data_IF_423749632260
#
_entry.id   IF_423749632260
#
_cell.length_a   1.000
_cell.length_b   1.000
_cell.length_c   1.000
_cell.angle_alpha   90.00
_cell.angle_beta   90.00
_cell.angle_gamma   90.00
#
_symmetry.space_group_name_H-M   'P 1'
#
loop_
_entity.id
_entity.type
_entity.pdbx_description
1 polymer ?
#
# COMPACT_ATOMS: atom_id res chain seq x y z
N UNK A 1 19.69 -53.41 20.55
CA UNK A 1 19.34 -51.94 21.01
C UNK A 1 18.26 -51.45 20.47
N UNK A 2 17.04 -52.17 21.01
CA UNK A 2 15.48 -51.43 20.55
C UNK A 2 15.25 -49.83 20.70
N UNK A 3 15.02 -49.12 19.78
CA UNK A 3 14.63 -47.96 19.89
C UNK A 3 13.41 -47.85 20.02
N UNK A 4 12.53 -47.49 21.11
CA UNK A 4 11.57 -47.58 22.17
C UNK A 4 10.77 -46.68 21.11
N UNK A 5 9.97 -46.81 20.07
CA UNK A 5 9.11 -45.65 19.55
C UNK A 5 7.90 -45.50 20.52
N UNK A 6 8.18 -44.81 21.73
CA UNK A 6 7.16 -43.52 22.35
C UNK A 6 6.39 -43.46 21.34
N UNK A 7 4.70 -43.63 22.06
CA UNK A 7 3.33 -43.23 21.43
C UNK A 7 3.44 -41.76 20.82
N UNK A 8 3.61 -41.17 19.97
CA UNK A 8 3.71 -39.84 20.25
C UNK A 8 2.57 -39.00 20.49
N UNK A 9 1.28 -39.85 21.00
CA UNK A 9 0.08 -38.60 21.41
C UNK A 9 0.18 -38.47 23.14
N UNK A 10 1.50 -39.19 23.84
CA UNK A 10 1.84 -38.88 24.95
C UNK A 10 3.04 -37.41 25.44
N UNK A 11 3.80 -37.77 24.22
CA UNK A 11 4.33 -36.94 24.77
C UNK A 11 3.95 -35.33 24.85
N UNK A 12 4.95 -34.54 25.81
CA UNK A 12 4.07 -33.08 26.44
C UNK A 12 5.57 -32.31 26.04
N UNK A 13 5.15 -30.84 26.02
CA UNK A 13 6.39 -30.23 25.82
C UNK A 13 5.80 -28.84 26.57
N UNK A 14 6.57 -28.09 27.59
CA UNK A 14 6.47 -27.14 28.76
C UNK A 14 6.54 -25.77 27.18
N UNK A 15 5.61 -25.19 27.68
CA UNK A 15 5.67 -23.79 27.10
C UNK A 15 4.77 -22.60 27.78
N UNK A 16 5.49 -21.39 27.80
CA UNK A 16 4.96 -20.47 28.13
C UNK A 16 4.74 -19.32 26.90
N UNK A 17 3.44 -18.76 27.60
CA UNK A 17 3.26 -17.92 27.22
C UNK A 17 3.61 -16.30 27.22
N UNK A 18 4.14 -15.56 26.62
CA UNK A 18 3.97 -13.95 26.61
C UNK A 18 3.39 -13.19 25.66
N UNK A 19 3.74 -11.50 25.52
CA UNK A 19 3.14 -10.88 24.58
C UNK A 19 3.86 -9.59 24.80
N UNK A 20 3.98 -9.02 23.37
CA UNK A 20 5.14 -7.63 23.72
C UNK A 20 3.70 -6.83 23.66
N UNK A 21 2.22 -6.96 23.11
CA UNK A 21 1.83 -5.72 23.39
C UNK A 21 1.29 -5.84 24.86
N UNK A 22 1.72 -4.22 25.42
CA UNK A 22 1.03 -3.80 26.80
C UNK A 22 -0.24 -4.04 27.33
N UNK A 23 -1.23 -3.86 26.37
CA UNK A 23 -2.61 -4.14 26.85
C UNK A 23 -2.83 -5.58 27.28
N UNK A 24 -2.37 -6.56 26.62
CA UNK A 24 -2.76 -7.99 27.68
C UNK A 24 -1.45 -8.68 28.35
N UNK A 25 -0.45 -7.63 28.51
CA UNK A 25 1.01 -8.19 29.23
C UNK A 25 0.47 -8.86 30.85
N UNK A 26 -0.11 -7.78 31.11
CA UNK A 26 -1.00 -8.10 32.24
C UNK A 26 -2.17 -9.07 32.90
N UNK A 27 -2.46 -9.55 31.66
CA UNK A 27 -3.46 -10.24 31.39
C UNK A 27 -3.50 -11.87 31.21
N UNK A 28 -2.41 -11.94 30.63
CA UNK A 28 -1.99 -13.13 29.96
C UNK A 28 -1.12 -14.52 31.15
N UNK A 29 -1.63 -15.73 31.25
CA UNK A 29 -0.78 -16.16 32.65
C UNK A 29 0.39 -16.71 32.10
N UNK A 30 1.58 -16.01 32.49
CA UNK A 30 2.69 -16.26 33.57
C UNK A 30 3.52 -17.60 34.05
N UNK A 31 2.48 -18.70 33.95
CA UNK A 31 2.82 -19.82 34.03
C UNK A 31 2.97 -20.50 33.26
N UNK A 32 4.52 -21.82 33.33
CA UNK A 32 4.64 -22.52 32.62
C UNK A 32 3.21 -24.00 32.66
N UNK A 33 2.86 -24.16 31.14
CA UNK A 33 2.42 -25.08 30.89
C UNK A 33 2.47 -26.62 30.31
N UNK A 34 1.94 -27.55 30.92
CA UNK A 34 2.43 -28.59 29.81
C UNK A 34 1.54 -29.22 28.96
N UNK A 35 1.94 -29.14 27.66
CA UNK A 35 0.53 -29.42 26.19
C UNK A 35 1.35 -30.20 26.21
N UNK A 36 0.27 -31.30 25.29
CA UNK A 36 1.05 -32.65 24.15
C UNK A 36 1.26 -32.08 23.28
N UNK A 37 2.17 -32.54 22.33
CA UNK A 37 3.22 -32.21 21.27
C UNK A 37 1.59 -31.97 19.79
N UNK A 38 0.65 -32.76 19.89
CA UNK A 38 -0.28 -32.62 19.17
C UNK A 38 -1.07 -31.39 18.84
N UNK A 39 -0.70 -30.74 20.06
CA UNK A 39 -1.73 -29.09 19.90
C UNK A 39 -1.66 -28.09 19.21
N UNK A 40 -2.70 -27.96 18.89
CA UNK A 40 -2.89 -26.71 17.20
C UNK A 40 -3.03 -25.50 18.04
N UNK A 41 -2.88 -24.45 17.22
CA UNK A 41 -3.24 -22.89 17.90
C UNK A 41 -5.08 -22.67 18.15
N UNK A 42 -5.72 -23.53 18.00
CA UNK A 42 -7.47 -23.65 18.54
C UNK A 42 -7.00 -24.09 20.04
N UNK A 43 -6.17 -25.18 20.03
CA UNK A 43 -6.35 -26.00 21.28
C UNK A 43 -5.63 -24.80 22.49
N UNK A 44 -4.69 -24.30 21.84
CA UNK A 44 -3.80 -22.90 22.64
C UNK A 44 -4.87 -21.86 23.07
N UNK A 45 -5.72 -21.89 22.22
CA UNK A 45 -6.34 -20.24 22.05
C UNK A 45 -7.67 -20.94 23.55
N UNK A 46 -7.81 -22.26 23.12
CA UNK A 46 -9.06 -22.13 24.51
C UNK A 46 -8.40 -22.47 25.54
N UNK A 47 -7.00 -23.01 26.29
CA UNK A 47 -5.80 -23.07 27.31
C UNK A 47 -6.03 -21.64 27.55
N UNK A 48 -5.53 -20.45 26.37
CA UNK A 48 -5.61 -19.27 27.67
C UNK A 48 -6.82 -18.74 28.05
N UNK A 49 -8.30 -18.82 27.21
CA UNK A 49 -9.29 -18.37 27.37
C UNK A 49 -9.86 -18.73 28.76
N UNK A 50 -9.24 -20.45 28.72
CA UNK A 50 -9.98 -20.89 30.28
C UNK A 50 -8.96 -20.41 31.50
N UNK A 51 -7.67 -20.00 31.39
CA UNK A 51 -7.47 -19.29 32.04
C UNK A 51 -7.44 -17.86 32.38
N UNK A 52 -7.68 -17.36 31.28
CA UNK A 52 -8.11 -16.28 31.30
C UNK A 52 -9.18 -15.66 32.11
N UNK A 53 -10.10 -16.68 31.95
CA UNK A 53 -11.72 -16.96 32.66
C UNK A 53 -11.44 -16.46 34.07
N UNK A 54 -10.55 -16.74 34.89
CA UNK A 54 -10.13 -16.68 36.52
C UNK A 54 -9.88 -15.08 36.39
N UNK A 55 -9.81 -14.10 35.65
CA UNK A 55 -9.44 -12.94 35.50
C UNK A 55 -10.35 -12.05 35.17
N UNK A 56 -11.17 -11.28 36.50
CA UNK A 56 -12.66 -10.44 36.06
C UNK A 56 -12.39 -9.47 34.65
N UNK A 57 -11.31 -9.12 34.19
CA UNK A 57 -11.63 -8.50 33.13
C UNK A 57 -11.41 -9.00 31.39
N UNK A 58 -11.38 -10.68 31.55
CA UNK A 58 -11.20 -10.99 30.45
C UNK A 58 -11.85 -11.12 29.43
N UNK A 59 -12.08 -10.41 28.26
CA UNK A 59 -12.73 -10.97 27.21
C UNK A 59 -12.03 -12.18 26.00
N UNK A 60 -13.10 -13.20 26.09
CA UNK A 60 -12.99 -14.28 24.87
C UNK A 60 -11.88 -13.52 23.70
N UNK A 61 -10.61 -13.68 23.36
CA UNK A 61 -10.03 -13.04 22.03
C UNK A 61 -9.27 -14.31 21.66
N UNK A 62 -9.21 -14.24 20.29
CA UNK A 62 -8.02 -15.01 19.67
C UNK A 62 -7.28 -14.50 19.34
N UNK A 63 -6.02 -15.35 19.52
CA UNK A 63 -4.45 -15.56 19.80
C UNK A 63 -4.34 -15.89 18.47
N UNK A 64 -3.27 -15.48 17.43
CA UNK A 64 -2.11 -15.99 16.52
C UNK A 64 -0.78 -16.25 18.03
N UNK A 65 -0.11 -17.44 17.73
CA UNK A 65 1.13 -17.94 17.98
C UNK A 65 1.95 -17.93 17.27
N UNK A 66 3.44 -16.91 17.89
CA UNK A 66 4.33 -16.62 17.41
C UNK A 66 5.68 -18.03 17.89
N UNK A 67 6.36 -18.47 17.43
CA UNK A 67 7.82 -19.28 17.77
C UNK A 67 9.05 -18.33 17.26
N UNK A 68 10.17 -17.92 17.95
CA UNK A 68 10.99 -17.39 17.33
C UNK A 68 10.57 -16.17 15.72
N UNK A 69 9.55 -15.26 16.05
CA UNK A 69 8.86 -14.71 15.09
C UNK A 69 8.52 -15.63 13.84
N UNK A 70 8.19 -16.56 14.30
CA UNK A 70 7.48 -17.56 13.05
C UNK A 70 5.94 -17.67 13.83
N UNK A 71 4.77 -18.09 12.68
CA UNK A 71 3.36 -18.11 12.91
C UNK A 71 3.47 -19.30 12.77
N UNK A 72 2.84 -19.95 13.82
CA UNK A 72 2.48 -21.46 14.21
C UNK A 72 1.01 -21.68 13.38
N UNK A 73 1.40 -22.39 12.36
CA UNK A 73 0.00 -22.91 11.52
C UNK A 73 -0.03 -24.49 11.60
N UNK A 74 0.86 -25.25 12.23
CA UNK A 74 0.73 -26.52 12.13
C UNK A 74 0.33 -26.95 13.62
N UNK A 75 0.81 -28.20 14.10
CA UNK A 75 0.99 -28.72 15.13
C UNK A 75 2.41 -28.38 15.41
N UNK A 76 2.09 -28.32 17.22
CA UNK A 76 3.30 -28.44 17.45
C UNK A 76 4.81 -29.43 17.20
N UNK A 77 4.27 -30.56 16.95
CA UNK A 77 4.88 -31.53 16.70
C UNK A 77 5.71 -30.77 15.44
N UNK A 78 4.60 -30.93 14.61
CA UNK A 78 5.74 -30.69 12.54
C UNK A 78 6.22 -29.41 12.59
N UNK A 79 5.79 -28.92 13.87
CA UNK A 79 6.64 -27.27 13.77
C UNK A 79 8.12 -27.43 14.38
N UNK A 80 8.12 -28.21 15.77
CA UNK A 80 9.50 -28.33 15.75
C UNK A 80 10.57 -29.22 14.95
N UNK A 81 9.75 -30.49 14.59
CA UNK A 81 10.20 -31.04 13.54
C UNK A 81 10.89 -30.30 12.31
N UNK A 82 10.01 -29.31 11.72
CA UNK A 82 10.86 -29.06 10.43
C UNK A 82 11.59 -27.60 10.83
N UNK A 83 11.52 -26.96 12.64
CA UNK A 83 12.48 -26.09 12.85
C UNK A 83 13.55 -26.56 13.61
N UNK A 84 13.82 -28.27 13.69
CA UNK A 84 14.54 -28.62 14.91
C UNK A 84 14.91 -28.16 16.14
N UNK A 85 14.08 -28.03 16.80
CA UNK A 85 13.86 -27.18 17.43
C UNK A 85 14.15 -28.49 19.19
N UNK A 86 14.51 -27.83 20.34
CA UNK A 86 15.06 -28.57 21.14
C UNK A 86 13.85 -29.03 22.19
N UNK A 87 13.10 -30.09 22.27
CA UNK A 87 12.11 -30.46 22.96
C UNK A 87 12.81 -30.43 24.50
N UNK A 88 14.06 -30.29 24.87
CA UNK A 88 14.14 -29.80 26.47
C UNK A 88 13.79 -28.38 27.08
N UNK A 89 13.81 -27.66 26.13
CA UNK A 89 14.00 -26.22 26.02
C UNK A 89 12.26 -25.79 26.34
N UNK A 90 11.86 -24.60 27.33
CA UNK A 90 10.60 -24.28 27.32
C UNK A 90 10.08 -23.25 25.82
N UNK A 91 9.64 -23.46 25.60
CA UNK A 91 9.34 -22.75 24.22
C UNK A 91 8.48 -21.88 24.40
N UNK A 92 9.29 -20.62 24.43
CA UNK A 92 8.16 -19.34 24.71
C UNK A 92 7.04 -18.69 23.42
N UNK A 93 6.20 -18.85 23.45
CA UNK A 93 4.94 -18.34 22.63
C UNK A 93 4.57 -17.13 22.97
N UNK A 94 4.89 -16.29 21.70
CA UNK A 94 4.43 -14.57 21.59
C UNK A 94 3.04 -15.32 21.21
N UNK A 95 1.79 -14.30 22.26
CA UNK A 95 0.31 -14.54 21.64
C UNK A 95 0.05 -12.70 21.38
N UNK A 96 -0.54 -13.09 19.62
CA UNK A 96 -1.21 -11.47 19.30
C UNK A 96 -2.39 -11.70 18.72
N UNK A 97 -3.37 -10.31 19.45
CA UNK A 97 -4.13 -10.64 18.82
C UNK A 97 -4.71 -10.92 17.39
N UNK A 98 -5.46 -11.83 16.71
CA UNK A 98 -5.67 -12.35 15.71
C UNK A 98 -6.29 -11.15 14.56
N UNK A 99 -5.35 -10.93 13.69
CA UNK A 99 -6.82 -10.22 12.98
C UNK A 99 -7.91 -10.94 11.65
N UNK A 100 -8.90 -10.53 11.59
CA UNK A 100 -9.91 -10.72 10.67
C UNK A 100 -9.37 -11.34 9.79
N UNK A 101 -9.55 -12.80 9.17
CA UNK A 101 -9.24 -12.93 7.95
C UNK A 101 -9.96 -11.98 6.40
N UNK A 102 -9.70 -11.58 5.84
CA UNK A 102 -10.18 -10.97 4.75
C UNK A 102 -11.04 -11.62 3.82
N UNK A 103 -12.28 -10.96 3.29
CA UNK A 103 -13.56 -11.76 2.98
C UNK A 103 -13.48 -11.15 1.44
N UNK A 104 -13.36 -11.72 0.66
CA UNK A 104 -13.96 -11.07 -1.15
C UNK A 104 -15.11 -10.86 -0.76
N UNK A 105 -15.39 -9.03 -1.34
CA UNK A 105 -16.92 -8.44 -1.15
C UNK A 105 -17.31 -8.09 -2.63
N UNK A 106 -16.49 -7.86 -3.97
CA UNK A 106 -16.50 -7.24 -4.60
C UNK A 106 -15.34 -7.57 -5.96
N UNK A 107 -16.33 -8.27 -6.85
CA UNK A 107 -15.32 -8.62 -8.45
C UNK A 107 -15.75 -7.74 -9.16
N UNK A 108 -14.94 -6.19 -9.93
CA UNK A 108 -15.59 -5.21 -10.81
C UNK A 108 -14.71 -5.61 -12.06
N UNK A 109 -15.62 -5.68 -13.08
CA UNK A 109 -15.00 -5.86 -14.36
C UNK A 109 -15.05 -4.65 -15.11
N UNK A 110 -13.12 -4.49 -15.57
CA UNK A 110 -12.90 -3.28 -16.68
C UNK A 110 -12.68 -4.02 -17.82
N UNK A 111 -12.51 -3.41 -19.00
CA UNK A 111 -12.37 -3.74 -20.29
C UNK A 111 -11.00 -3.78 -20.51
N UNK A 112 -10.05 -3.21 -19.87
CA UNK A 112 -8.56 -3.21 -20.44
C UNK A 112 -7.88 -3.70 -18.72
N UNK A 113 -6.45 -3.87 -18.78
CA UNK A 113 -5.72 -3.84 -17.97
C UNK A 113 -5.81 -2.97 -16.60
N UNK A 114 -5.92 -3.06 -15.44
CA UNK A 114 -6.27 -2.03 -14.74
C UNK A 114 -4.19 -1.48 -13.65
N UNK A 115 -4.60 -0.55 -14.22
CA UNK A 115 -3.19 -0.06 -13.94
C UNK A 115 -2.76 0.08 -12.54
N UNK A 116 -3.80 0.97 -11.97
CA UNK A 116 -3.36 1.56 -10.64
C UNK A 116 -5.07 1.55 -9.97
N UNK A 117 -4.81 1.51 -8.62
CA UNK A 117 -6.36 1.24 -8.29
C UNK A 117 -5.97 2.37 -6.56
N UNK A 118 -7.11 2.95 -6.32
CA UNK A 118 -6.79 3.79 -5.28
C UNK A 118 -8.73 3.58 -4.62
N UNK A 119 -8.28 3.75 -2.82
CA UNK A 119 -9.94 3.63 -2.51
C UNK A 119 -9.84 4.78 -1.90
N UNK A 120 -11.05 5.78 -2.10
CA UNK A 120 -11.14 6.85 -1.18
C UNK A 120 -11.61 6.71 -0.39
N UNK A 121 -12.68 6.00 0.12
CA UNK A 121 -13.69 5.92 1.14
C UNK A 121 -14.38 4.38 0.81
N UNK A 122 -15.47 4.24 2.28
CA UNK A 122 -16.01 2.53 1.55
C UNK A 122 -17.12 2.59 0.72
N UNK A 123 -17.26 4.13 0.29
CA UNK A 123 -18.28 4.02 -1.25
C UNK A 123 -17.70 4.50 -2.81
N UNK A 124 -16.27 4.82 -2.22
CA UNK A 124 -15.98 5.04 -3.52
C UNK A 124 -14.28 4.86 -3.65
N UNK A 125 -14.44 3.74 -5.06
CA UNK A 125 -13.08 3.19 -5.87
C UNK A 125 -12.73 3.79 -6.85
N UNK A 126 -11.70 4.49 -7.31
CA UNK A 126 -11.12 4.70 -8.67
C UNK A 126 -10.24 3.40 -9.16
N UNK A 127 -10.54 2.74 -10.16
CA UNK A 127 -9.61 2.73 -10.78
C UNK A 127 -8.87 3.73 -12.67
N UNK A 128 -7.81 2.94 -12.72
CA UNK A 128 -7.38 3.79 -13.92
C UNK A 128 -6.92 2.15 -14.88
N UNK A 129 -6.82 2.46 -16.49
CA UNK A 129 -6.83 1.35 -16.90
C UNK A 129 -5.89 1.66 -18.13
N UNK A 130 -4.96 0.50 -19.04
CA UNK A 130 -4.21 0.74 -20.14
C UNK A 130 -4.77 1.38 -21.37
N UNK A 131 -6.03 1.03 -21.31
CA UNK A 131 -7.31 2.14 -22.19
C UNK A 131 -7.06 3.58 -22.28
N UNK A 132 -6.34 4.37 -21.32
CA UNK A 132 -6.76 5.51 -21.00
C UNK A 132 -7.83 6.10 -20.24
N UNK A 133 -8.60 5.51 -19.89
CA UNK A 133 -9.90 5.18 -18.89
C UNK A 133 -9.57 5.83 -17.41
N UNK A 134 -10.17 6.56 -16.88
CA UNK A 134 -10.38 7.20 -15.39
C UNK A 134 -11.83 6.53 -15.19
N UNK A 135 -11.61 5.26 -14.02
CA UNK A 135 -13.02 5.00 -13.73
C UNK A 135 -13.50 5.25 -12.10
N UNK A 136 -14.70 5.75 -12.01
CA UNK A 136 -14.88 5.95 -10.39
C UNK A 136 -16.06 5.00 -10.45
N UNK A 137 -16.04 3.89 -9.75
CA UNK A 137 -16.74 2.86 -8.75
C UNK A 137 -17.42 3.10 -7.17
N UNK A 138 -18.60 3.17 -7.68
CA UNK A 138 -19.38 3.67 -6.88
C UNK A 138 -19.90 2.40 -6.26
N UNK A 139 -19.56 2.00 -4.66
CA UNK A 139 -20.51 1.10 -4.03
C UNK A 139 -21.56 1.39 -3.37
N UNK A 140 -23.18 1.20 -3.56
CA UNK A 140 -24.07 1.19 -2.55
C UNK A 140 -24.01 -0.08 -2.09
N UNK A 141 -24.10 -0.62 -0.64
CA UNK A 141 -24.47 -1.31 0.29
C UNK A 141 -26.51 -1.46 0.64
N UNK A 142 -26.71 -2.51 -0.63
CA UNK A 142 -28.30 -2.88 0.05
C UNK A 142 -28.26 -3.70 0.61
N UNK A 143 -29.59 -3.73 1.60
CA UNK A 143 -29.41 -4.91 2.66
C UNK A 143 -29.13 -6.31 2.32
N UNK A 144 -28.77 -6.56 1.21
CA UNK A 144 -28.92 -7.86 0.73
C UNK A 144 -27.19 -8.43 0.15
N UNK A 145 -26.37 -7.16 -0.56
CA UNK A 145 -25.71 -7.40 -1.92
C UNK A 145 -24.89 -5.70 -1.70
N UNK A 146 -23.70 -5.85 -2.25
CA UNK A 146 -22.98 -4.74 -2.96
C UNK A 146 -23.09 -4.48 -3.91
N UNK A 147 -23.70 -3.44 -4.22
CA UNK A 147 -23.56 -3.12 -5.75
C UNK A 147 -22.31 -1.81 -6.32
N UNK A 148 -21.81 -1.98 -6.96
CA UNK A 148 -20.79 -1.46 -7.40
C UNK A 148 -21.21 -0.65 -8.70
N UNK A 149 -21.34 0.19 -9.28
CA UNK A 149 -22.09 0.77 -10.33
C UNK A 149 -20.44 1.71 -11.06
N UNK A 150 -20.43 1.49 -12.28
CA UNK A 150 -19.39 2.07 -12.91
C UNK A 150 -19.67 3.46 -13.67
N UNK A 151 -19.27 4.34 -13.19
CA UNK A 151 -19.40 5.70 -13.33
C UNK A 151 -17.98 5.91 -13.98
N UNK A 152 -18.15 5.68 -15.71
CA UNK A 152 -16.96 6.46 -16.58
C UNK A 152 -16.46 7.61 -16.61
N UNK A 153 -15.41 7.97 -16.06
CA UNK A 153 -15.19 9.28 -15.44
C UNK A 153 -14.42 9.22 -16.69
N UNK A 154 -15.10 9.51 -18.16
CA UNK A 154 -13.92 10.26 -19.02
C UNK A 154 -12.38 9.31 -19.63
N UNK A 155 -12.39 9.11 -20.38
CA UNK A 155 -11.17 9.02 -21.47
C UNK A 155 -10.62 10.03 -21.07
N UNK A 156 -9.63 10.08 -20.48
CA UNK A 156 -8.21 11.03 -20.27
C UNK A 156 -7.64 11.33 -21.35
N UNK A 157 -6.98 10.09 -21.85
CA UNK A 157 -5.96 10.25 -23.22
C UNK A 157 -6.23 9.00 -24.06
N UNK A 158 -5.61 9.18 -25.10
CA UNK A 158 -5.66 7.35 -25.82
C UNK A 158 -4.28 6.56 -25.74
N UNK A 159 -3.26 7.21 -24.42
CA UNK A 159 -2.47 6.75 -24.02
C UNK A 159 -2.74 5.50 -23.03
N UNK A 160 -1.92 4.60 -22.57
CA UNK A 160 -2.10 4.01 -20.92
C UNK A 160 -1.50 4.70 -20.05
N UNK A 161 -2.87 4.87 -19.30
CA UNK A 161 -2.50 5.44 -17.74
C UNK A 161 -1.57 4.35 -16.75
N UNK A 162 -0.37 5.08 -16.04
CA UNK A 162 0.15 4.17 -15.17
C UNK A 162 0.22 4.28 -13.95
N UNK A 163 -0.37 5.06 -13.15
CA UNK A 163 -0.28 5.22 -11.56
C UNK A 163 -1.55 6.43 -11.91
N UNK A 164 -1.47 6.48 -10.10
CA UNK A 164 -2.65 7.42 -9.52
C UNK A 164 -2.63 7.43 -8.23
N UNK A 165 -2.72 8.71 -8.10
CA UNK A 165 -2.41 8.98 -6.78
C UNK A 165 -3.80 10.15 -5.93
N UNK A 166 -4.18 9.99 -4.61
CA UNK A 166 -5.30 10.90 -4.64
C UNK A 166 -4.88 11.62 -3.36
N UNK A 167 -5.92 12.69 -3.23
CA UNK A 167 -6.02 13.42 -1.88
C UNK A 167 -7.22 13.96 -1.88
N UNK A 168 -7.65 14.08 -0.41
CA UNK A 168 -9.08 14.45 -0.10
C UNK A 168 -8.86 15.68 0.67
N UNK A 169 -9.24 16.67 -0.36
CA UNK A 169 -9.43 18.19 0.62
C UNK A 169 -10.67 18.30 1.48
N UNK A 170 -10.80 17.95 2.69
CA UNK A 170 -11.87 17.76 3.51
C UNK A 170 -12.78 16.22 2.60
N UNK A 171 -14.00 16.85 3.19
CA UNK A 171 -15.44 15.86 3.21
C UNK A 171 -15.99 15.84 1.40
N UNK A 172 -16.10 16.55 0.74
CA UNK A 172 -16.64 16.74 -0.43
C UNK A 172 -15.47 16.53 -1.82
N UNK A 173 -14.38 17.20 -1.82
CA UNK A 173 -13.33 17.61 -2.82
C UNK A 173 -12.20 16.58 -2.45
N UNK A 174 -12.20 15.40 -3.81
CA UNK A 174 -10.78 15.24 -3.68
C UNK A 174 -10.15 15.37 -5.13
N UNK A 175 -8.68 15.72 -5.07
CA UNK A 175 -7.77 15.55 -5.60
C UNK A 175 -7.25 14.26 -6.11
N UNK A 176 -6.70 14.05 -7.94
CA UNK A 176 -6.40 13.37 -8.08
C UNK A 176 -5.27 13.49 -9.63
N UNK A 177 -4.04 12.60 -8.69
CA UNK A 177 -3.45 12.97 -9.68
C UNK A 177 -2.54 11.51 -10.74
N UNK A 178 -2.76 11.83 -12.07
CA UNK A 178 -2.80 10.62 -12.96
C UNK A 178 -1.26 10.91 -13.85
N UNK A 179 -0.39 9.77 -13.68
CA UNK A 179 0.57 9.83 -14.73
C UNK A 179 0.35 8.98 -16.12
N UNK A 180 0.51 9.57 -17.31
CA UNK A 180 0.49 8.68 -18.31
C UNK A 180 1.70 8.21 -18.82
N UNK A 181 1.64 7.26 -20.29
CA UNK A 181 3.01 7.14 -20.25
C UNK A 181 2.72 8.08 -21.56
N UNK A 182 2.03 9.11 -22.22
CA UNK A 182 2.95 10.66 -22.95
C UNK A 182 3.21 11.31 -22.58
N UNK A 183 4.04 11.06 -21.03
CA UNK A 183 4.87 12.12 -20.63
C UNK A 183 3.39 13.17 -19.85
N UNK A 184 2.84 13.10 -19.80
CA UNK A 184 1.80 14.34 -19.27
C UNK A 184 1.39 13.90 -17.63
N UNK A 185 1.32 14.35 -16.83
CA UNK A 185 0.44 14.66 -15.61
C UNK A 185 -0.83 15.02 -15.95
N UNK A 186 -2.14 14.59 -15.46
CA UNK A 186 -3.35 15.16 -15.36
C UNK A 186 -3.43 15.60 -13.73
N UNK A 187 -3.92 16.68 -13.52
CA UNK A 187 -4.41 16.58 -12.25
C UNK A 187 -5.81 17.01 -12.39
N UNK A 188 -6.71 15.84 -11.58
CA UNK A 188 -8.20 15.89 -12.09
C UNK A 188 -8.75 16.40 -10.15
N UNK A 189 -9.67 17.59 -10.35
CA UNK A 189 -10.54 17.85 -9.00
C UNK A 189 -12.17 17.49 -9.45
N UNK A 190 -12.77 16.57 -8.61
CA UNK A 190 -13.99 15.85 -8.58
C UNK A 190 -14.40 16.64 -6.95
N UNK A 191 -15.64 17.41 -7.08
CA UNK A 191 -16.33 17.22 -6.25
C UNK A 191 -17.40 16.52 -6.51
N UNK A 192 -17.82 15.52 -4.96
CA UNK A 192 -18.85 14.59 -5.14
C UNK A 192 -19.57 14.81 -3.95
N UNK A 193 -20.98 14.83 -3.80
CA UNK A 193 -21.70 14.20 -2.98
C UNK A 193 -21.61 12.93 -2.63
N UNK A 194 -20.49 12.64 -1.93
CA UNK A 194 -19.95 10.99 -2.01
C UNK A 194 -21.56 10.42 -1.53
N UNK A 195 -22.53 10.82 -0.47
CA UNK A 195 -23.48 10.22 -0.08
C UNK A 195 -24.48 9.59 -1.63
N UNK A 196 -24.53 10.62 -2.66
CA UNK A 196 -25.13 9.78 -3.60
C UNK A 196 -24.52 9.18 -5.08
N UNK A 197 -23.28 9.00 -4.99
CA UNK A 197 -22.65 8.37 -6.03
C UNK A 197 -22.36 9.61 -7.11
N UNK A 198 -22.68 10.75 -6.79
CA UNK A 198 -22.58 11.15 -8.30
C UNK A 198 -20.75 12.50 -7.87
N UNK A 199 -19.96 12.42 -8.82
CA UNK A 199 -19.05 12.95 -9.08
C UNK A 199 -18.75 13.84 -9.96
N UNK A 200 -18.58 15.38 -9.92
CA UNK A 200 -18.41 16.09 -11.29
C UNK A 200 -17.20 16.43 -11.04
N UNK A 201 -16.88 16.29 -12.35
CA UNK A 201 -14.97 17.03 -12.22
C UNK A 201 -15.02 17.95 -12.50
N UNK A 202 -14.97 19.09 -10.98
CA UNK A 202 -14.96 20.80 -11.35
C UNK A 202 -13.66 21.13 -11.88
N UNK A 203 -12.41 19.95 -12.39
CA UNK A 203 -11.08 20.84 -13.37
C UNK A 203 -10.34 19.71 -14.26
N UNK A 204 -9.98 19.90 -15.04
CA UNK A 204 -8.25 19.19 -15.30
C UNK A 204 -7.29 20.36 -15.42
N UNK A 205 -6.20 19.86 -14.79
CA UNK A 205 -4.51 20.94 -15.35
C UNK A 205 -4.08 19.19 -15.22
N UNK A 206 -2.86 20.42 -16.92
CA UNK A 206 -2.46 19.37 -17.47
C UNK A 206 -0.63 19.96 -16.81
N UNK A 207 0.01 18.80 -16.12
CA UNK A 207 1.33 18.94 -16.21
C UNK A 207 2.32 18.45 -16.95
N UNK A 208 3.15 19.12 -17.55
CA UNK A 208 4.12 18.93 -18.62
C UNK A 208 5.53 19.21 -18.36
N UNK A 209 6.40 18.28 -18.54
CA UNK A 209 7.41 18.58 -18.37
C UNK A 209 8.69 17.21 -18.07
N UNK A 210 8.37 15.98 -17.60
CA UNK A 210 8.71 14.74 -17.93
C UNK A 210 8.83 14.51 -19.84
N UNK A 211 10.19 13.83 -19.89
CA UNK A 211 10.48 13.41 -21.39
C UNK A 211 9.99 12.10 -21.65
N UNK A 212 9.57 11.44 -20.57
CA UNK A 212 8.93 9.65 -20.98
C UNK A 212 8.16 9.41 -19.94
N UNK A 213 7.64 8.35 -20.41
CA UNK A 213 6.35 7.59 -19.29
C UNK A 213 6.04 8.23 -17.86
N UNK A 214 5.50 8.29 -17.30
CA UNK A 214 5.18 9.09 -15.74
C UNK A 214 4.65 7.59 -15.43
N UNK A 215 5.78 6.71 -14.40
CA UNK A 215 5.50 5.67 -13.72
C UNK A 215 4.79 5.41 -12.22
N UNK A 216 5.14 6.38 -11.90
CA UNK A 216 4.60 6.69 -10.37
C UNK A 216 4.69 8.15 -10.15
N UNK A 217 3.19 8.70 -9.34
CA UNK A 217 2.99 10.27 -9.18
C UNK A 217 2.80 9.60 -7.29
N UNK A 218 2.89 11.06 -6.19
CA UNK A 218 2.27 11.19 -4.98
C UNK A 218 2.11 12.60 -4.79
N UNK A 219 1.06 12.88 -4.23
CA UNK A 219 0.16 13.79 -3.61
C UNK A 219 0.74 13.99 -1.95
N UNK A 220 1.44 15.26 -1.49
CA UNK A 220 1.93 15.34 0.01
C UNK A 220 0.50 15.45 0.88
N UNK A 221 0.93 15.36 1.99
CA UNK A 221 -0.05 15.42 3.30
C UNK A 221 -1.31 16.84 3.13
N UNK A 222 -0.87 17.98 2.49
CA UNK A 222 -1.33 19.15 2.56
C UNK A 222 -2.23 19.14 1.22
N UNK A 223 -1.66 18.22 0.60
CA UNK A 223 -2.55 18.42 -0.72
C UNK A 223 -2.07 19.74 -1.66
N UNK A 224 -1.22 20.41 -1.64
CA UNK A 224 -0.70 21.30 -1.95
C UNK A 224 1.28 21.11 -2.94
N UNK A 225 1.54 19.98 -2.75
CA UNK A 225 2.93 19.60 -3.73
C UNK A 225 2.46 18.31 -4.08
N UNK A 226 3.09 17.91 -4.81
CA UNK A 226 3.15 16.81 -5.64
C UNK A 226 4.23 15.68 -5.97
N UNK A 227 4.71 15.08 -5.90
CA UNK A 227 5.90 14.62 -6.75
C UNK A 227 5.58 12.99 -7.82
N UNK A 228 6.63 13.34 -9.07
CA UNK A 228 6.54 12.58 -9.90
C UNK A 228 7.94 11.96 -10.62
N UNK A 229 7.77 10.56 -10.51
CA UNK A 229 8.78 9.62 -11.09
C UNK A 229 8.42 9.17 -12.37
N UNK A 230 9.70 9.27 -13.38
CA UNK A 230 8.85 8.98 -15.10
C UNK A 230 10.57 7.66 -15.29
N UNK A 231 10.33 7.35 -16.48
CA UNK A 231 11.34 6.49 -17.11
C UNK A 231 12.39 7.47 -17.48
N UNK A 232 12.19 8.73 -17.51
CA UNK A 232 13.43 9.53 -17.76
C UNK A 232 14.39 10.00 -17.24
N UNK A 233 14.28 9.35 -15.74
CA UNK A 233 15.27 8.79 -14.75
C UNK A 233 14.80 10.14 -13.75
N UNK A 234 14.48 11.59 -14.23
CA UNK A 234 14.20 12.42 -13.33
C UNK A 234 12.60 11.93 -12.28
N UNK A 235 12.97 12.92 -11.01
CA UNK A 235 11.98 13.31 -10.26
C UNK A 235 11.48 14.82 -10.25
N UNK A 236 10.20 15.03 -10.13
CA UNK A 236 9.98 16.24 -10.29
C UNK A 236 9.27 16.80 -9.52
N UNK A 237 8.89 17.66 -8.95
CA UNK A 237 8.30 18.39 -8.25
C UNK A 237 7.69 19.97 -8.00
N UNK A 238 6.09 19.41 -8.19
CA UNK A 238 5.12 20.38 -8.53
C UNK A 238 4.77 21.08 -7.87
N UNK A 239 3.85 22.33 -8.13
CA UNK A 239 3.07 22.84 -7.23
C UNK A 239 1.37 22.76 -7.81
N UNK A 240 0.86 22.05 -6.74
CA UNK A 240 -1.04 21.80 -7.16
C UNK A 240 -1.77 22.85 -6.22
N UNK A 241 -1.06 23.84 -5.36
CA UNK A 241 -2.12 24.53 -4.81
C UNK A 241 -2.88 25.42 -6.15
N UNK A 242 -4.07 25.27 -5.12
CA UNK A 242 -4.60 26.74 -5.73
C UNK A 242 -4.12 27.75 -6.42
N UNK A 243 -3.89 28.46 -7.47
CA UNK A 243 -3.03 29.67 -7.46
C UNK A 243 -4.72 30.63 -7.36
N UNK A 244 -4.19 31.04 -6.30
CA UNK A 244 -5.61 32.44 -6.19
C UNK A 244 -4.96 33.84 -6.68
N UNK A 245 -3.81 33.64 -7.75
CA UNK A 245 -3.07 34.41 -8.36
C UNK A 245 -4.25 34.80 -9.60
N UNK A 246 -4.81 34.94 -9.44
CA UNK A 246 -4.99 36.25 -10.92
C UNK A 246 -3.93 37.10 -11.25
N UNK A 247 -3.22 36.74 -11.66
CA UNK A 247 -2.00 37.86 -12.01
C UNK A 247 -2.94 39.18 -13.13
N UNK A 248 -3.42 39.94 -12.22
CA UNK A 248 -3.99 41.18 -12.20
C UNK A 248 -2.55 42.17 -12.93
N UNK A 249 -1.66 41.89 -13.28
CA UNK A 249 -0.83 42.71 -13.73
C UNK A 249 -0.45 42.52 -15.72
N UNK A 250 -1.61 42.96 -15.83
CA UNK A 250 -1.33 43.73 -17.57
C UNK A 250 -1.36 44.98 -17.42
N UNK A 251 -0.85 45.80 -16.31
CA UNK A 251 -0.77 47.18 -16.76
C UNK A 251 0.23 47.13 -18.05
N UNK A 252 -0.19 47.29 -19.21
CA UNK A 252 0.31 48.24 -19.98
C UNK A 252 -0.95 49.24 -21.09
N UNK A 253 -0.24 50.53 -20.60
CA UNK A 253 -1.69 51.37 -21.12
C UNK A 253 -1.24 51.33 -23.02
N UNK A 254 -2.80 51.27 -23.58
CA UNK A 254 -2.67 51.26 -24.94
C UNK A 254 -4.19 52.11 -24.92
N UNK A 255 -4.50 53.21 -25.06
CA UNK A 255 -5.12 54.02 -25.97
C UNK A 255 -6.52 53.59 -26.94
N UNK A 256 -7.92 54.17 -26.85
CA UNK A 256 -8.78 53.54 -27.45
C UNK A 256 -8.82 54.56 -28.60
N UNK A 257 -8.73 53.05 -29.71
CA UNK A 257 -9.39 53.76 -31.32
C UNK A 257 -10.36 52.21 -31.82
N UNK A 258 -11.43 52.26 -32.05
CA UNK A 258 -12.17 51.71 -33.12
C UNK A 258 -12.10 50.34 -33.43
N UNK A 259 -13.01 49.41 -33.35
CA UNK A 259 -13.52 48.67 -34.23
C UNK A 259 -13.09 47.40 -34.62
N UNK A 260 -14.21 46.42 -34.27
CA UNK A 260 -14.73 45.18 -35.27
C UNK A 260 -14.59 44.11 -34.50
N UNK A 261 -14.95 43.51 -33.51
CA UNK A 261 -15.95 41.92 -33.18
C UNK A 261 -15.87 41.11 -34.42
N UNK A 262 -14.75 40.01 -33.40
CA UNK A 262 -14.70 38.77 -33.74
C UNK A 262 -14.28 38.09 -32.44
N UNK A 263 -15.35 37.45 -31.32
CA UNK A 263 -14.96 36.88 -30.55
C UNK A 263 -14.26 35.67 -31.10
N UNK A 264 -13.49 35.27 -30.21
CA UNK A 264 -12.73 33.65 -30.49
C UNK A 264 -13.43 32.82 -29.42
N UNK A 265 -14.26 31.80 -29.95
CA UNK A 265 -14.36 30.65 -29.34
C UNK A 265 -13.69 30.68 -28.09
N UNK A 266 -13.88 30.58 -26.97
CA UNK A 266 -13.34 30.23 -25.52
C UNK A 266 -13.30 28.39 -25.92
N UNK A 267 -12.31 27.75 -26.55
CA UNK A 267 -11.95 26.54 -26.12
C UNK A 267 -11.43 26.84 -25.07
N UNK A 268 -11.78 25.82 -24.24
CA UNK A 268 -11.87 25.75 -22.35
C UNK A 268 -10.20 25.74 -22.13
N UNK A 269 -9.11 26.54 -21.86
CA UNK A 269 -8.27 26.59 -21.87
C UNK A 269 -7.63 26.05 -20.74
N UNK A 270 -7.22 24.75 -21.38
CA UNK A 270 -6.22 23.65 -20.81
C UNK A 270 -4.93 24.64 -19.86
N UNK A 271 -4.85 24.58 -18.44
CA UNK A 271 -4.44 25.07 -17.80
C UNK A 271 -3.28 24.62 -17.15
N UNK A 272 -1.88 24.55 -18.04
CA UNK A 272 -0.51 24.05 -18.28
C UNK A 272 0.46 24.58 -17.02
N UNK A 273 1.08 23.63 -16.12
CA UNK A 273 1.80 23.67 -14.90
C UNK A 273 3.05 23.07 -15.52
N UNK A 274 3.99 23.82 -14.88
CA UNK A 274 5.57 23.34 -15.38
C UNK A 274 6.06 23.13 -14.03
N UNK A 275 6.70 22.09 -13.89
CA UNK A 275 7.20 21.45 -12.58
C UNK A 275 8.46 22.99 -11.44
N UNK A 276 8.10 22.52 -10.41
CA UNK A 276 9.00 23.60 -9.86
C UNK A 276 10.40 23.32 -9.29
N UNK A 277 10.94 22.08 -9.27
CA UNK A 277 11.59 21.67 -9.02
C UNK A 277 11.72 20.31 -9.86
N UNK A 278 13.65 19.81 -10.76
CA UNK A 278 13.75 18.70 -11.36
C UNK A 278 15.53 18.26 -10.46
N UNK A 279 14.68 17.05 -9.88
CA UNK A 279 15.68 16.53 -9.30
C UNK A 279 15.92 15.55 -9.81
N UNK A 280 17.61 15.18 -9.71
CA UNK A 280 18.78 14.21 -10.57
C UNK A 280 19.63 13.94 -9.55
N UNK A 281 19.84 12.42 -9.79
CA UNK A 281 20.21 11.71 -9.34
C UNK A 281 20.46 9.98 -9.28
N UNK A 282 19.27 9.37 -10.01
CA UNK A 282 18.98 8.29 -10.31
C UNK A 282 19.83 7.99 -12.12
N UNK A 283 19.97 7.00 -12.29
CA UNK A 283 20.61 6.15 -13.24
C UNK A 283 19.99 5.90 -14.39
N UNK A 284 18.57 5.23 -13.75
CA UNK A 284 17.66 4.44 -14.69
C UNK A 284 16.28 4.86 -14.22
N UNK A 285 15.26 4.37 -14.94
CA UNK A 285 13.85 4.44 -14.84
C UNK A 285 13.74 4.86 -12.88
N UNK A 286 12.88 6.11 -12.80
CA UNK A 286 12.37 5.74 -11.07
C UNK A 286 11.48 5.18 -11.45
N UNK A 287 10.51 4.29 -10.41
CA UNK A 287 9.60 3.84 -10.47
C UNK A 287 8.93 3.48 -10.10
N UNK A 288 9.09 4.01 -8.56
CA UNK A 288 7.94 4.55 -7.33
C UNK A 288 8.69 5.80 -6.47
N UNK A 289 7.59 6.62 -5.79
CA UNK A 289 8.12 7.64 -4.93
C UNK A 289 7.14 7.76 -3.97
N UNK A 290 6.97 8.09 -2.93
CA UNK A 290 6.29 8.62 -1.51
C UNK A 290 6.99 9.55 -0.89
N UNK A 291 6.05 10.32 -0.43
CA UNK A 291 6.58 11.26 0.69
C UNK A 291 6.53 10.69 1.79
N UNK A 292 7.82 11.00 2.60
CA UNK A 292 7.69 10.91 4.12
C UNK A 292 6.70 10.96 5.27
N UNK A 293 6.23 10.35 5.66
CA UNK A 293 4.92 10.70 6.56
C UNK A 293 5.12 11.67 8.30
N UNK A 294 6.59 11.36 8.36
CA UNK A 294 6.83 11.52 9.04
C UNK A 294 7.31 13.02 9.28
N UNK A 295 8.11 13.66 7.95
CA UNK A 295 8.66 14.75 7.66
C UNK A 295 8.18 14.98 6.07
N UNK A 296 7.16 16.07 6.22
CA UNK A 296 6.80 16.73 4.75
C UNK A 296 7.83 17.63 3.74
N UNK A 297 9.05 17.61 4.31
CA UNK A 297 9.92 18.37 3.41
C UNK A 297 10.99 17.44 2.95
N UNK A 298 10.80 15.70 3.02
CA UNK A 298 11.29 14.58 2.18
C UNK A 298 10.76 13.70 1.51
N UNK A 299 10.78 12.80 0.36
CA UNK A 299 10.38 12.20 -0.25
C UNK A 299 11.32 10.99 -0.45
N UNK A 300 10.56 9.82 -0.44
CA UNK A 300 11.66 8.70 -1.01
C UNK A 300 11.53 7.78 -1.95
N UNK A 301 12.26 7.68 -3.08
CA UNK A 301 12.36 7.65 -4.74
C UNK A 301 12.90 5.82 -4.73
N UNK A 302 12.76 5.05 -5.66
CA UNK A 302 12.89 3.96 -5.88
C UNK A 302 13.14 3.51 -7.47
N UNK A 303 14.06 3.24 -7.85
CA UNK A 303 14.92 2.75 -9.14
C UNK A 303 14.93 1.91 -9.40
N UNK A 304 14.74 1.40 -10.91
CA UNK A 304 15.73 0.35 -11.52
C UNK A 304 17.39 0.13 -11.52
N UNK A 305 18.33 1.35 -11.16
CA UNK A 305 19.25 1.47 -10.66
C UNK A 305 19.50 0.63 -9.39
N UNK A 306 18.76 0.22 -9.15
CA UNK A 306 18.78 -0.54 -7.70
C UNK A 306 18.98 0.21 -6.29
N UNK A 307 18.71 1.33 -6.47
CA UNK A 307 19.22 2.54 -4.96
C UNK A 307 17.65 3.60 -4.63
N UNK A 308 17.66 3.24 -3.37
CA UNK A 308 16.35 3.66 -2.62
C UNK A 308 17.48 4.99 -2.42
N UNK A 309 16.47 6.23 -2.80
CA UNK A 309 17.36 7.67 -2.55
C UNK A 309 16.18 8.66 -1.33
N UNK A 310 16.67 8.78 -0.32
CA UNK A 310 15.65 10.18 0.22
C UNK A 310 16.18 11.24 -0.15
N UNK A 311 14.95 12.39 -0.85
CA UNK A 311 15.30 13.30 -0.85
C UNK A 311 15.14 14.29 0.46
N UNK A 312 15.70 15.55 0.21
CA UNK A 312 15.34 17.03 0.64
C UNK A 312 14.99 17.53 -0.02
N UNK A 313 13.90 18.33 -0.29
CA UNK A 313 13.28 19.15 -1.13
C UNK A 313 13.48 20.70 -0.88
N UNK A 314 13.92 20.84 0.37
CA UNK A 314 14.60 22.20 0.91
C UNK A 314 16.03 22.40 0.20
N UNK A 315 16.82 21.39 0.06
CA UNK A 315 18.44 21.16 -0.63
C UNK A 315 18.12 20.70 -2.31
N UNK A 316 17.30 20.55 -2.38
CA UNK A 316 16.90 20.03 -3.38
C UNK A 316 17.81 18.68 -4.27
N UNK A 317 18.23 17.97 -3.26
CA UNK A 317 19.32 17.06 -3.12
C UNK A 317 19.08 15.65 -2.53
N UNK A 318 19.52 14.43 -2.55
CA UNK A 318 19.89 13.39 -1.85
C UNK A 318 20.11 13.24 -0.88
N UNK A 319 19.78 12.80 0.32
CA UNK A 319 20.54 13.14 1.27
C UNK A 319 21.08 11.58 2.17
N UNK A 320 20.09 10.19 2.00
CA UNK A 320 20.74 9.03 1.91
C UNK A 320 20.36 8.14 0.97
N UNK A 321 21.35 7.38 0.60
CA UNK A 321 21.43 6.40 -0.63
C UNK A 321 21.45 4.92 -0.09
N UNK A 322 20.78 4.47 0.01
CA UNK A 322 20.06 3.02 0.37
C UNK A 322 20.44 1.84 -0.88
N UNK A 323 21.84 0.84 -1.08
CA UNK A 323 22.27 0.52 -2.42
C UNK A 323 21.15 -1.25 -1.98
N UNK A 324 20.54 -1.66 -3.46
CA UNK A 324 20.07 -3.22 -3.03
C UNK A 324 21.35 -4.28 -4.61
N UNK A 325 20.70 -5.26 -4.40
CA UNK A 325 21.26 -6.52 -5.18
C UNK A 325 19.90 -6.09 -6.44
N UNK A 326 19.50 -5.67 -6.11
CA UNK A 326 18.07 -5.99 -7.29
C UNK A 326 17.27 -4.78 -7.91
N UNK A 327 16.84 -4.91 -8.89
CA UNK A 327 15.80 -3.38 -9.40
C UNK A 327 14.70 -3.95 -8.33
N UNK A 328 14.25 -2.69 -8.38
CA UNK A 328 12.97 -2.44 -7.72
C UNK A 328 11.25 -2.32 -8.53
N UNK A 329 10.27 -2.68 -7.31
CA UNK A 329 9.13 -2.60 -8.62
C UNK A 329 8.46 -1.66 -8.05
N UNK A 330 8.34 -1.64 -6.68
CA UNK A 330 7.16 -0.37 -5.75
C UNK A 330 8.21 0.15 -4.45
N UNK A 331 7.51 0.83 -3.91
CA UNK A 331 7.62 1.21 -2.32
C UNK A 331 6.74 1.72 -1.45
N UNK A 332 6.54 1.18 -0.24
CA UNK A 332 5.76 1.89 0.46
C UNK A 332 6.18 1.97 1.39
N UNK A 333 6.20 3.15 2.47
CA UNK A 333 6.32 3.74 3.54
C UNK A 333 5.36 3.76 4.95
N UNK A 334 5.18 3.05 6.09
CA UNK A 334 4.63 3.35 7.30
C UNK A 334 4.35 4.64 7.73
N UNK A 335 3.22 4.85 7.61
CA UNK A 335 2.18 6.27 8.20
C UNK A 335 3.10 6.26 9.61
N UNK A 336 3.44 5.47 11.01
CA UNK A 336 3.65 5.99 11.93
C UNK A 336 4.76 5.38 12.37
N UNK A 337 5.75 5.21 11.83
CA UNK A 337 7.20 4.56 12.30
C UNK A 337 8.31 5.12 10.98
N UNK A 338 7.72 5.38 9.73
CA UNK A 338 8.92 5.62 8.84
C UNK A 338 9.67 4.80 7.93
N UNK A 339 9.10 3.64 8.43
CA UNK A 339 10.06 2.30 7.68
C UNK A 339 9.31 1.77 6.54
N UNK A 340 10.38 1.80 5.70
CA UNK A 340 10.23 1.83 3.76
C UNK A 340 10.46 0.02 3.79
N UNK A 341 9.06 -0.23 2.94
CA UNK A 341 8.92 -1.44 2.31
C UNK A 341 9.12 -1.34 0.62
N UNK A 342 10.16 -2.05 0.06
CA UNK A 342 10.35 -2.44 -1.44
C UNK A 342 10.49 -3.64 -1.66
N UNK A 343 9.29 -3.67 -2.77
CA UNK A 343 9.43 -4.97 -3.87
C UNK A 343 10.43 -4.60 -4.96
N UNK A 344 10.83 -6.05 -5.14
CA UNK A 344 11.96 -5.92 -6.27
C UNK A 344 11.26 -6.79 -7.48
N UNK A 345 12.16 -7.25 -8.41
CA UNK A 345 11.94 -7.50 -9.52
C UNK A 345 12.10 -9.64 -8.95
N UNK A 346 11.91 -9.55 -7.79
CA UNK A 346 12.48 -10.70 -7.31
C UNK A 346 10.99 -11.32 -6.26
N UNK A 347 10.56 -12.27 -5.88
CA UNK A 347 10.28 -12.83 -5.05
C UNK A 347 9.87 -12.38 -3.56
N UNK A 348 10.93 -11.59 -3.35
CA UNK A 348 11.00 -11.29 -1.86
C UNK A 348 10.92 -9.74 -1.91
N UNK A 349 10.08 -9.52 -0.64
CA UNK A 349 9.96 -7.64 -0.07
C UNK A 349 10.74 -7.38 1.07
N UNK A 350 11.37 -6.37 1.28
CA UNK A 350 12.58 -5.91 1.83
C UNK A 350 12.28 -4.98 2.65
N UNK A 351 12.32 -4.76 3.86
CA UNK A 351 12.09 -3.70 5.01
C UNK A 351 13.39 -3.19 5.49
N UNK A 352 13.38 -1.53 5.25
CA UNK A 352 14.27 -0.20 5.30
C UNK A 352 14.08 0.24 6.17
N UNK A 353 15.09 0.70 6.84
CA UNK A 353 15.11 1.59 8.16
C UNK A 353 15.85 2.72 7.43
N UNK A 354 14.94 3.78 6.97
CA UNK A 354 15.47 5.20 6.48
C UNK A 354 16.33 6.04 7.40
N UNK A 355 16.72 5.62 8.57
CA UNK A 355 17.32 6.39 9.78
C UNK A 355 18.26 5.92 9.61
N UNK A 356 18.83 4.76 9.97
CA UNK A 356 20.42 3.88 9.87
C UNK A 356 21.34 4.89 8.85
N UNK A 357 22.18 5.35 9.03
CA UNK A 357 23.83 5.83 8.67
C UNK A 357 24.62 4.77 8.49
N UNK A 358 24.16 3.81 9.19
CA UNK A 358 25.68 2.53 9.00
C UNK A 358 24.95 1.78 7.98
N UNK A 359 25.41 1.69 7.25
CA UNK A 359 25.56 0.89 5.85
C UNK A 359 24.10 -0.12 5.71
N UNK A 360 23.34 0.55 4.90
CA UNK A 360 21.87 -0.20 4.06
C UNK A 360 21.75 -1.58 4.79
N UNK A 361 21.24 -2.23 5.25
CA UNK A 361 20.88 -3.55 6.26
C UNK A 361 19.14 -3.49 5.74
N UNK A 362 19.09 -4.50 5.23
CA UNK A 362 17.77 -4.76 5.12
C UNK A 362 17.57 -5.36 6.71
N UNK A 363 16.45 -5.00 7.36
CA UNK A 363 15.80 -5.32 8.43
C UNK A 363 15.28 -7.08 7.96
N UNK A 364 14.07 -7.05 7.76
CA UNK A 364 13.72 -8.04 7.63
C UNK A 364 13.56 -8.81 5.51
N UNK A 365 13.43 -9.46 5.46
CA UNK A 365 12.84 -10.11 4.32
C UNK A 365 12.00 -10.90 4.12
N UNK A 366 11.03 -10.42 3.43
CA UNK A 366 9.73 -11.54 3.14
C UNK A 366 9.64 -12.50 2.51
N UNK A 367 9.58 -13.84 2.80
CA UNK A 367 9.55 -15.03 1.89
C UNK A 367 8.22 -15.40 1.65
N UNK A 368 7.72 -15.59 0.24
CA UNK A 368 6.11 -16.32 0.22
C UNK A 368 5.82 -16.11 -1.16
N UNK A 369 5.84 -14.97 -2.00
CA UNK A 369 5.89 -14.88 -3.39
C UNK A 369 5.95 -15.84 -4.14
N UNK A 370 6.24 -16.43 -5.39
CA UNK A 370 6.65 -17.64 -6.55
C UNK A 370 7.03 -16.93 -7.53
N UNK A 371 6.61 -15.69 -7.74
CA UNK A 371 6.67 -14.43 -8.69
C UNK A 371 7.63 -13.23 -8.42
N UNK A 372 7.56 -12.13 -9.04
CA UNK A 372 7.83 -10.74 -9.10
C UNK A 372 7.12 -10.24 -8.47
N UNK A 373 7.06 -9.50 -7.41
CA UNK A 373 6.15 -8.50 -5.93
C UNK A 373 6.14 -7.29 -7.58
N UNK A 374 4.90 -6.88 -7.33
CA UNK A 374 4.25 -5.62 -8.52
C UNK A 374 4.31 -4.54 -7.62
N UNK A 375 4.03 -4.76 -6.71
CA UNK A 375 3.57 -3.79 -5.85
C UNK A 375 3.35 -3.78 -4.30
N UNK A 376 3.49 -3.04 -3.41
CA UNK A 376 3.32 -3.27 -1.52
C UNK A 376 2.86 -2.01 -0.75
N UNK A 377 2.22 -2.00 -0.52
CA UNK A 377 0.52 -1.61 0.37
C UNK A 377 0.93 -1.50 1.78
N UNK A 378 1.30 -0.10 2.74
CA UNK A 378 1.31 -0.37 3.92
C UNK A 378 -0.33 -0.08 4.84
N UNK A 379 -1.13 -0.93 5.80
CA UNK A 379 -1.55 -0.94 6.36
C UNK A 379 -1.50 0.65 7.08
N UNK A 380 -2.67 1.24 6.83
CA UNK A 380 -3.05 2.71 7.32
C UNK A 380 -3.24 2.78 9.16
N UNK A 381 -3.70 2.19 9.33
CA UNK A 381 -4.04 2.30 11.23
C UNK A 381 -3.08 1.13 11.89
N UNK A 382 -3.10 -0.16 11.24
CA UNK A 382 -1.89 -1.12 12.01
C UNK A 382 -0.07 -0.86 11.50
N UNK A 383 0.50 -1.02 12.03
CA UNK A 383 1.90 -0.37 11.99
C UNK A 383 2.47 -1.61 11.70
N UNK A 384 1.98 -3.19 12.12
CA UNK A 384 2.59 -4.62 11.85
C UNK A 384 2.06 -4.84 10.45
N UNK A 385 0.78 -4.03 9.86
CA UNK A 385 0.38 -4.87 8.61
C UNK A 385 0.44 -4.47 7.75
N UNK A 386 0.86 -5.33 6.20
CA UNK A 386 0.74 -4.70 5.04
C UNK A 386 0.34 -5.50 4.11
N UNK A 387 0.11 -5.38 2.73
CA UNK A 387 -0.06 -6.28 1.76
C UNK A 387 0.49 -5.91 0.38
N UNK A 388 0.89 -7.68 0.13
CA UNK A 388 1.64 -7.13 -1.50
C UNK A 388 1.04 -7.69 -2.54
N UNK A 389 1.33 -7.34 -3.99
CA UNK A 389 0.63 -7.80 -4.91
C UNK A 389 1.95 -8.60 -5.94
N UNK A 390 1.34 -9.88 -6.52
CA UNK A 390 2.31 -10.17 -7.37
C UNK A 390 2.07 -10.93 -8.52
N UNK A 391 3.09 -11.09 -9.32
CA UNK A 391 2.87 -11.50 -11.04
C UNK A 391 2.39 -13.07 -10.63
N UNK A 392 2.51 -13.54 -9.53
CA UNK A 392 2.03 -15.10 -9.40
C UNK A 392 0.38 -15.19 -9.30
N UNK A 393 -0.72 -14.34 -9.69
CA UNK A 393 -1.84 -13.94 -9.46
C UNK A 393 -2.36 -13.94 -8.14
N UNK A 394 -1.58 -13.99 -6.80
CA UNK A 394 -1.95 -13.88 -5.66
C UNK A 394 -1.79 -12.09 -4.99
N UNK A 395 -2.52 -11.94 -3.92
CA UNK A 395 -2.05 -10.74 -3.40
C UNK A 395 -2.34 -11.36 -1.80
N UNK A 396 -1.10 -10.94 -1.06
CA UNK A 396 -1.00 -11.35 0.38
C UNK A 396 -0.92 -10.39 1.13
N UNK A 397 -1.50 -10.59 2.48
CA UNK A 397 -1.28 -10.03 3.54
C UNK A 397 -0.52 -10.53 4.86
N UNK A 398 0.70 -9.95 5.36
CA UNK A 398 1.57 -9.90 5.55
C UNK A 398 1.60 -9.39 7.49
N UNK A 399 2.56 -9.95 8.20
CA UNK A 399 2.50 -9.28 9.51
C UNK A 399 4.44 -9.14 9.30
N UNK A 400 4.67 -7.67 10.00
CA UNK A 400 6.11 -7.60 10.02
C UNK A 400 6.99 -7.97 11.32
N UNK A 401 6.08 -8.80 11.95
CA UNK A 401 6.51 -9.89 13.37
C UNK A 401 6.40 -11.12 13.04
N UNK A 402 5.74 -11.57 11.57
CA UNK A 402 6.39 -13.10 11.00
C UNK A 402 7.09 -12.82 9.52
N UNK A 403 8.18 -12.76 9.58
CA UNK A 403 8.87 -12.34 8.17
C UNK A 403 9.15 -13.61 7.04
N UNK A 404 8.83 -15.22 7.32
CA UNK A 404 8.47 -16.29 6.82
C UNK A 404 7.58 -16.81 6.47
N UNK A 405 6.12 -16.21 6.24
CA UNK A 405 5.00 -16.38 6.24
C UNK A 405 4.02 -15.52 5.88
N UNK A 406 3.33 -15.64 5.18
CA UNK A 406 2.18 -14.54 4.67
C UNK A 406 1.30 -15.18 5.85
N UNK A 407 -0.13 -14.00 6.41
CA UNK A 407 -1.08 -13.94 7.38
C UNK A 407 -2.24 -14.90 6.79
N UNK A 408 -2.74 -13.99 5.43
CA UNK A 408 -3.58 -14.64 4.23
C UNK A 408 -2.90 -14.43 2.91
N UNK A 409 -3.94 -15.36 2.32
CA UNK A 409 -3.52 -15.13 0.42
C UNK A 409 -4.94 -15.12 0.09
N UNK A 410 -5.02 -13.78 -0.44
CA UNK A 410 -6.18 -13.00 -0.93
C UNK A 410 -5.79 -13.69 -2.49
N UNK A 411 -6.91 -14.77 -2.48
CA UNK A 411 -7.06 -15.70 -3.95
C UNK A 411 -8.53 -15.13 -4.75
N UNK A 412 -8.05 -15.00 -5.85
CA UNK A 412 -9.55 -14.51 -6.90
C UNK A 412 -9.02 -14.05 -8.34
N UNK A 413 -8.07 -13.73 -8.16
CA UNK A 413 -7.29 -13.34 -9.76
C UNK A 413 -6.88 -14.06 -10.86
N UNK A 414 -7.06 -14.53 -12.08
CA UNK A 414 -6.33 -15.09 -12.68
C UNK A 414 -5.27 -14.74 -13.36
N UNK A 415 -4.83 -13.94 -13.34
CA UNK A 415 -4.07 -13.08 -14.17
C UNK A 415 -2.67 -12.33 -13.04
N UNK A 416 -1.74 -12.01 -13.77
CA UNK A 416 -0.74 -11.27 -12.64
C UNK A 416 -1.70 -9.98 -12.34
N UNK A 417 -1.44 -9.78 -10.88
CA UNK A 417 -1.70 -8.41 -10.30
C UNK A 417 -0.53 -7.40 -10.03
N UNK A 418 -1.32 -6.30 -10.78
CA UNK A 418 -0.28 -5.25 -10.72
C UNK A 418 -0.16 -4.29 -9.82
N UNK A 419 -1.28 -4.02 -9.33
CA UNK A 419 -1.21 -2.66 -8.00
C UNK A 419 -2.05 -3.32 -6.70
N UNK A 420 -1.85 -2.72 -5.60
CA UNK A 420 -2.90 -2.66 -4.61
C UNK A 420 -2.75 -1.75 -3.68
N UNK A 421 -4.32 -1.43 -2.75
CA UNK A 421 -4.16 -0.12 -2.30
C UNK A 421 -4.98 -0.42 -0.81
N UNK A 422 -4.63 -0.28 0.50
CA UNK A 422 -5.32 -0.31 1.77
C UNK A 422 -6.22 0.82 2.08
N UNK A 423 -6.94 0.62 1.98
CA UNK A 423 -7.65 2.28 2.89
C UNK A 423 -7.50 2.29 4.25
N UNK A 424 -8.09 3.55 5.16
CA UNK A 424 -8.52 3.58 6.34
C UNK A 424 -9.52 2.94 6.62
N UNK A 425 -10.35 2.00 5.74
CA UNK A 425 -12.03 1.62 5.97
C UNK A 425 -11.52 -0.08 6.07
N UNK A 426 -10.58 -0.51 6.53
CA UNK A 426 -9.80 -1.65 6.22
C UNK A 426 -10.68 -2.74 5.31
N UNK A 427 -10.41 -1.60 3.93
CA UNK A 427 -10.71 -2.33 2.75
C UNK A 427 -9.27 -2.64 1.98
N UNK A 428 -9.03 -3.44 1.01
CA UNK A 428 -8.35 -3.75 0.52
C UNK A 428 -8.30 -3.95 -1.07
N UNK A 429 -8.10 -3.26 -1.74
CA UNK A 429 -8.45 -3.36 -3.66
C UNK A 429 -6.95 -3.68 -4.59
N UNK A 430 -7.13 -4.59 -5.17
CA UNK A 430 -6.28 -5.06 -6.11
C UNK A 430 -6.70 -5.07 -7.53
N UNK A 431 -6.01 -4.43 -8.62
CA UNK A 431 -6.49 -4.29 -9.49
C UNK A 431 -5.17 -5.58 -10.62
N UNK A 432 -5.73 -6.60 -11.60
CA UNK A 432 -4.88 -7.13 -12.42
C UNK A 432 -5.18 -7.18 -13.65
N UNK A 433 -4.24 -7.76 -14.42
CA UNK A 433 -4.46 -8.29 -16.00
C UNK A 433 -5.39 -8.62 -16.55
N UNK A 434 -6.35 -9.72 -15.96
CA UNK A 434 -7.48 -10.13 -16.32
C UNK A 434 -8.58 -9.17 -16.31
N UNK A 435 -8.26 -8.20 -15.97
CA UNK A 435 -9.15 -6.77 -16.14
C UNK A 435 -10.08 -6.82 -15.22
N UNK A 436 -10.08 -7.47 -13.86
CA UNK A 436 -10.80 -7.64 -12.80
C UNK A 436 -9.81 -6.09 -11.52
N UNK A 437 -10.98 -5.69 -11.08
CA UNK A 437 -10.74 -4.98 -9.67
C UNK A 437 -11.35 -5.51 -8.48
N UNK A 438 -10.41 -6.52 -7.47
CA UNK A 438 -11.02 -7.39 -6.26
C UNK A 438 -11.01 -6.49 -5.35
N UNK A 439 -11.99 -6.41 -4.45
CA UNK A 439 -12.14 -5.63 -2.91
C UNK A 439 -12.49 -6.73 -2.09
N UNK A 440 -11.54 -6.77 -0.80
CA UNK A 440 -11.31 -7.39 0.49
C UNK A 440 -11.97 -6.26 1.36
N UNK A 441 -12.64 -7.06 2.16
CA UNK A 441 -13.05 -6.29 3.72
C UNK A 441 -12.19 -7.07 4.78
N UNK A 442 -11.19 -6.43 5.28
CA UNK A 442 -10.41 -7.20 6.64
C UNK A 442 -11.78 -6.70 7.85
#
# INVERSE_FOLDING_TARGET
MQESSIPLDTSHIQIKFFTKDERFSDQLPKQIFNVPISSESEQLNILINKVGETNDNWKQLKFDFLIDSILLRVSLFDFIDTYKLSLENIIELECIEQSPAPVPQLDLTDSEWVADVKIINEKCIVSVNYGGEFILWNITKNKTETIAERNVVKKLDEEPIKCLDSFSHGNNVVSFLVGAQNQTLYLLKMEGNVKKGQANILGKTVLRGHERSVECVAINNDGTRAISGSFDKFVKVWNISEDNSIDNNNDEEISPSSRSSKRPKIDQAVNTKTPMVTLQAHKEAVVDIKWNPLNAGQAVSVSWDQQILVWDLEMAGPITNLPSNRAFSALSLNPKNGIALTASTDSFIRMWDLKSKEGSLVKNTYCGHLAWVSDVCWSPLNEYLFCSSSFDGTVKMWDTRSPKAALYDLMGHQDRVLCVDWSFSERIASGSVDCSVKVFSC
#
